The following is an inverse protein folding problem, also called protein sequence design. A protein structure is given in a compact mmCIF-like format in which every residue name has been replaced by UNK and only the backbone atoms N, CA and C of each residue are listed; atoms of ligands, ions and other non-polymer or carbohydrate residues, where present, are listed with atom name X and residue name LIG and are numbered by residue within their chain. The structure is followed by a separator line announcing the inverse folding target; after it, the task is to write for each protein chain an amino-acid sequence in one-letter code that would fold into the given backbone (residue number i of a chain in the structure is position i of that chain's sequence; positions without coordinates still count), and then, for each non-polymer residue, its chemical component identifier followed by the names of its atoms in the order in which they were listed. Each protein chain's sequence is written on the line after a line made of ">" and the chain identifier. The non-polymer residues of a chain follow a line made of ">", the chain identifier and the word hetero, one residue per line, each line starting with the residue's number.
data_IF_083272071166
#
_entry.id   IF_083272071166
#
_cell.length_a   1.000
_cell.length_b   1.000
_cell.length_c   1.000
_cell.angle_alpha   90.00
_cell.angle_beta   90.00
_cell.angle_gamma   90.00
#
_symmetry.space_group_name_H-M   'P 1'
#
loop_
_entity.id
_entity.type
_entity.pdbx_description
1 polymer ?
#
# COMPACT_ATOMS: atom_id res chain seq x y z
N UNK A 1 24.51 42.09 -19.45
CA UNK A 1 23.61 42.46 -19.29
C UNK A 1 22.64 41.61 -18.20
N UNK A 2 22.13 42.28 -17.39
CA UNK A 2 20.94 41.81 -16.04
C UNK A 2 19.78 42.40 -15.99
N UNK A 3 19.00 41.79 -16.75
CA UNK A 3 17.89 42.78 -16.93
C UNK A 3 16.82 41.72 -15.71
N UNK A 4 16.03 42.99 -14.93
CA UNK A 4 14.95 41.79 -14.11
C UNK A 4 13.66 41.25 -14.75
N UNK A 5 13.71 40.33 -14.29
CA UNK A 5 12.57 39.35 -14.19
C UNK A 5 11.41 40.47 -13.69
N UNK A 6 10.08 40.82 -15.07
CA UNK A 6 9.08 41.51 -14.50
C UNK A 6 8.14 40.67 -13.66
N UNK A 7 7.28 40.53 -12.78
CA UNK A 7 6.90 39.56 -11.92
C UNK A 7 5.11 40.65 -11.71
N UNK A 8 4.07 39.95 -12.10
CA UNK A 8 2.46 40.57 -12.15
C UNK A 8 2.77 41.47 -11.16
N UNK A 9 2.37 42.20 -10.79
CA UNK A 9 1.40 42.91 -9.65
C UNK A 9 0.39 42.30 -8.90
N UNK A 10 0.18 42.45 -7.45
CA UNK A 10 -1.18 41.81 -7.30
C UNK A 10 -2.55 42.81 -7.37
N UNK A 11 -1.91 43.96 -7.47
CA UNK A 11 -3.30 44.59 -7.87
C UNK A 11 -4.14 43.73 -9.32
N UNK A 12 -3.53 43.15 -9.73
CA UNK A 12 -4.02 42.02 -10.98
C UNK A 12 -5.31 41.54 -10.46
N UNK A 13 -5.00 40.95 -9.59
CA UNK A 13 -6.27 40.17 -8.78
C UNK A 13 -7.57 40.82 -8.13
N UNK A 14 -7.54 42.47 -8.05
CA UNK A 14 -9.17 42.56 -7.82
C UNK A 14 -10.04 42.93 -8.74
N UNK A 15 -10.00 42.70 -9.84
CA UNK A 15 -10.95 42.89 -10.98
C UNK A 15 -11.46 40.96 -11.20
N UNK A 16 -11.89 40.47 -10.33
CA UNK A 16 -13.20 39.19 -10.47
C UNK A 16 -14.32 40.11 -11.18
N UNK A 17 -14.24 40.35 -12.52
CA UNK A 17 -15.67 39.63 -13.12
C UNK A 17 -15.19 38.92 -13.78
N UNK A 18 -15.75 37.26 -13.69
CA UNK A 18 -15.94 36.32 -15.12
C UNK A 18 -17.10 36.58 -15.85
N UNK A 19 -16.70 36.68 -17.20
CA UNK A 19 -17.62 37.19 -18.09
C UNK A 19 -19.16 36.35 -17.74
N UNK A 20 -20.26 36.54 -17.87
CA UNK A 20 -21.08 35.08 -17.47
C UNK A 20 -21.35 34.54 -18.83
N UNK A 21 -21.38 33.26 -18.87
CA UNK A 21 -21.75 32.25 -20.17
C UNK A 21 -22.54 32.24 -20.09
N UNK A 22 -23.13 33.59 -20.98
CA UNK A 22 -24.74 33.60 -21.54
C UNK A 22 -25.05 32.45 -22.21
N UNK A 23 -25.92 31.49 -22.07
CA UNK A 23 -26.35 30.56 -22.72
C UNK A 23 -26.19 29.89 -24.18
N UNK A 24 -25.72 28.75 -24.11
CA UNK A 24 -26.19 28.04 -25.46
C UNK A 24 -26.62 26.15 -25.23
N UNK A 25 -27.30 26.19 -24.86
CA UNK A 25 -27.41 24.69 -24.44
C UNK A 25 -28.62 24.12 -25.82
N UNK A 26 -27.82 22.73 -26.54
CA UNK A 26 -28.66 22.18 -27.73
C UNK A 26 -29.90 22.15 -27.38
N UNK A 27 -30.50 22.27 -28.64
CA UNK A 27 -31.94 21.78 -28.87
C UNK A 27 -32.53 20.53 -27.98
N UNK A 28 -33.52 20.66 -26.93
CA UNK A 28 -34.17 19.39 -26.40
C UNK A 28 -35.47 18.48 -27.60
N UNK A 29 -34.46 17.71 -27.80
CA UNK A 29 -35.55 16.65 -28.84
C UNK A 29 -36.06 15.91 -27.86
N UNK A 30 -37.56 15.60 -28.11
CA UNK A 30 -38.44 14.90 -27.28
C UNK A 30 -38.24 13.56 -26.34
N UNK A 31 -38.59 13.88 -25.03
CA UNK A 31 -38.63 12.53 -24.18
C UNK A 31 -39.00 11.06 -24.70
N UNK A 32 -38.19 10.33 -25.01
CA UNK A 32 -38.52 8.73 -24.73
C UNK A 32 -38.35 8.17 -23.65
N UNK A 33 -38.70 7.29 -22.91
CA UNK A 33 -38.58 6.75 -21.61
C UNK A 33 -37.12 5.82 -21.35
N UNK A 34 -36.19 6.25 -20.63
CA UNK A 34 -35.11 5.78 -20.44
C UNK A 34 -35.45 4.62 -19.93
N UNK A 35 -34.88 3.30 -21.49
CA UNK A 35 -34.57 1.57 -21.09
C UNK A 35 -33.12 1.59 -21.02
N UNK A 36 -32.38 1.43 -19.68
CA UNK A 36 -31.06 0.86 -19.72
C UNK A 36 -30.44 2.50 -19.36
N UNK A 37 -29.85 2.59 -18.26
CA UNK A 37 -27.76 3.58 -18.06
C UNK A 37 -27.38 2.87 -19.38
N UNK A 38 -26.85 3.54 -20.41
CA UNK A 38 -26.09 3.32 -20.99
C UNK A 38 -24.61 2.55 -20.72
N UNK A 39 -24.97 1.51 -21.05
CA UNK A 39 -23.58 0.09 -20.88
C UNK A 39 -22.30 0.84 -21.28
N UNK A 40 -21.37 1.66 -20.61
CA UNK A 40 -20.34 2.48 -21.08
C UNK A 40 -18.96 0.95 -21.14
N UNK A 41 -19.31 -0.11 -21.37
CA UNK A 41 -18.35 -1.33 -21.32
C UNK A 41 -17.54 -0.86 -22.48
N UNK A 42 -17.95 -0.47 -23.65
CA UNK A 42 -17.14 -0.55 -25.39
C UNK A 42 -16.40 1.12 -25.04
N UNK A 43 -16.25 1.71 -24.40
CA UNK A 43 -15.25 2.98 -24.79
C UNK A 43 -13.84 2.29 -24.64
N UNK A 44 -12.77 2.24 -25.76
CA UNK A 44 -11.19 1.88 -26.15
C UNK A 44 -10.49 2.67 -25.30
N UNK A 45 -11.20 4.21 -24.73
CA UNK A 45 -10.55 5.28 -23.72
C UNK A 45 -10.90 5.13 -22.13
N UNK A 46 -12.05 4.61 -21.62
CA UNK A 46 -12.07 4.64 -20.15
C UNK A 46 -12.27 3.41 -19.69
N UNK A 47 -12.69 2.34 -20.86
CA UNK A 47 -12.55 0.56 -20.60
C UNK A 47 -11.59 -0.32 -20.41
N UNK A 48 -10.03 0.06 -20.75
CA UNK A 48 -9.54 -0.64 -20.24
C UNK A 48 -8.70 -0.51 -19.22
N UNK A 49 -9.44 -0.89 -18.19
CA UNK A 49 -9.22 -1.34 -17.15
C UNK A 49 -7.78 -2.58 -17.31
N UNK A 50 -7.02 -2.70 -16.87
CA UNK A 50 -5.55 -3.70 -17.07
C UNK A 50 -5.98 -5.46 -16.79
N UNK A 51 -7.46 -5.29 -15.79
CA UNK A 51 -8.12 -6.34 -15.20
C UNK A 51 -8.72 -6.94 -16.42
N UNK A 52 -9.64 -6.66 -17.57
CA UNK A 52 -10.67 -6.58 -18.41
C UNK A 52 -10.08 -7.88 -18.90
N UNK A 53 -8.41 -7.95 -19.72
CA UNK A 53 -8.35 -8.59 -20.53
C UNK A 53 -7.74 -10.41 -19.87
N UNK A 54 -7.78 -10.23 -18.43
CA UNK A 54 -7.31 -11.28 -17.67
C UNK A 54 -8.13 -12.16 -17.13
N UNK A 55 -9.37 -11.18 -17.02
CA UNK A 55 -10.81 -12.07 -16.21
C UNK A 55 -11.44 -12.67 -17.34
N UNK A 56 -11.54 -12.46 -18.44
CA UNK A 56 -12.35 -13.45 -19.75
C UNK A 56 -12.29 -14.41 -19.45
N UNK A 57 -11.47 -15.53 -18.38
CA UNK A 57 -11.55 -16.76 -18.40
C UNK A 57 -11.73 -17.55 -16.86
N UNK A 58 -12.12 -16.41 -15.87
CA UNK A 58 -12.60 -17.04 -14.33
C UNK A 58 -13.71 -15.95 -14.26
N UNK A 59 -14.78 -17.03 -13.47
CA UNK A 59 -15.84 -16.61 -12.86
C UNK A 59 -15.62 -15.67 -11.49
N UNK A 60 -14.71 -14.61 -11.53
CA UNK A 60 -14.48 -13.84 -10.60
C UNK A 60 -14.65 -12.58 -10.84
N UNK A 61 -15.97 -12.07 -9.55
CA UNK A 61 -16.87 -11.19 -9.53
C UNK A 61 -16.18 -10.10 -9.20
N UNK A 62 -15.36 -9.31 -10.19
CA UNK A 62 -14.98 -8.00 -10.20
C UNK A 62 -16.13 -6.94 -10.19
N UNK A 63 -15.64 -5.80 -9.92
CA UNK A 63 -15.94 -4.15 -9.42
C UNK A 63 -15.51 -3.23 -9.96
N UNK A 64 -16.34 -2.33 -11.11
CA UNK A 64 -15.07 -1.22 -11.37
C UNK A 64 -13.88 -1.47 -12.29
N UNK A 65 -13.43 -3.31 -12.51
CA UNK A 65 -12.29 -3.29 -13.33
C UNK A 65 -11.43 -4.14 -12.63
N UNK A 66 -11.62 -4.12 -11.41
CA UNK A 66 -10.97 -4.75 -9.85
C UNK A 66 -11.48 -6.25 -9.44
N UNK A 67 -11.18 -7.09 -8.87
CA UNK A 67 -11.24 -7.83 -8.21
C UNK A 67 -11.99 -7.72 -7.17
N UNK A 68 -13.00 -8.25 -6.74
CA UNK A 68 -14.09 -7.93 -5.71
C UNK A 68 -13.08 -7.91 -4.55
N UNK A 69 -12.12 -9.56 -4.32
CA UNK A 69 -11.40 -9.52 -3.08
C UNK A 69 -10.25 -8.77 -2.60
N UNK A 70 -10.02 -8.12 -3.57
CA UNK A 70 -8.98 -6.96 -3.70
C UNK A 70 -9.40 -5.86 -2.71
N UNK A 71 -10.71 -5.13 -3.38
CA UNK A 71 -11.36 -3.93 -2.64
C UNK A 71 -11.78 -4.63 -1.29
N UNK A 72 -12.13 -5.54 -1.34
CA UNK A 72 -12.27 -5.85 0.32
C UNK A 72 -11.14 -5.76 1.04
N UNK A 73 -10.17 -5.93 0.91
CA UNK A 73 -8.84 -5.96 1.50
C UNK A 73 -8.42 -4.31 1.75
N UNK A 74 -8.36 -3.67 0.58
CA UNK A 74 -7.99 -2.19 0.50
C UNK A 74 -9.33 -1.60 1.29
N UNK A 75 -10.48 -1.75 1.37
CA UNK A 75 -11.50 -1.50 2.61
C UNK A 75 -10.80 -2.19 3.62
N UNK A 76 -10.82 -3.07 4.02
CA UNK A 76 -10.33 -3.51 5.84
C UNK A 76 -9.27 -2.58 5.58
N UNK A 77 -8.51 -2.86 5.29
CA UNK A 77 -7.20 -2.05 5.75
C UNK A 77 -7.31 -0.31 5.99
N UNK A 78 -8.35 0.17 5.28
CA UNK A 78 -8.43 1.18 5.57
C UNK A 78 -9.36 1.82 6.94
N UNK A 79 -10.17 0.47 7.28
CA UNK A 79 -11.24 0.98 8.50
C UNK A 79 -9.86 0.73 9.64
N UNK A 80 -9.12 -0.56 9.26
CA UNK A 80 -8.40 -0.88 10.58
C UNK A 80 -7.47 0.28 10.84
N UNK A 81 -7.00 0.65 9.73
CA UNK A 81 -5.88 2.21 9.94
C UNK A 81 -6.76 3.05 10.99
N UNK A 82 -7.91 3.50 10.24
CA UNK A 82 -9.20 4.69 10.97
C UNK A 82 -9.14 3.95 12.36
N UNK A 83 -9.50 2.97 12.83
CA UNK A 83 -9.69 2.42 13.94
C UNK A 83 -8.22 2.69 15.10
N UNK A 84 -7.17 2.30 14.61
CA UNK A 84 -6.16 2.30 15.13
C UNK A 84 -5.56 3.72 15.20
N UNK A 85 -5.61 4.93 14.16
CA UNK A 85 -5.76 6.44 14.81
C UNK A 85 -6.27 6.88 15.92
N UNK A 86 -7.24 6.52 15.92
CA UNK A 86 -8.49 7.05 17.18
C UNK A 86 -8.12 6.09 18.21
N UNK A 87 -7.55 4.84 18.30
CA UNK A 87 -6.91 4.33 19.83
C UNK A 87 -5.68 5.64 19.66
N UNK A 88 -4.61 5.77 18.87
CA UNK A 88 -3.59 6.36 19.54
C UNK A 88 -4.01 7.63 19.67
N UNK A 89 -5.05 8.83 18.97
CA UNK A 89 -5.31 9.37 19.76
C UNK A 89 -5.33 9.65 20.94
N UNK A 90 -6.61 8.53 21.51
CA UNK A 90 -7.18 8.57 22.92
C UNK A 90 -5.57 8.03 23.98
N UNK A 91 -4.85 7.36 23.58
CA UNK A 91 -4.02 6.94 24.09
C UNK A 91 -3.27 8.26 24.68
N UNK A 92 -2.70 8.88 24.06
CA UNK A 92 -2.10 10.11 23.23
C UNK A 92 -2.82 11.29 24.72
N UNK A 93 -4.00 11.35 24.44
CA UNK A 93 -5.09 12.24 25.46
C UNK A 93 -4.71 11.91 27.08
N UNK A 94 -4.72 10.46 27.07
CA UNK A 94 -4.74 9.90 28.50
C UNK A 94 -3.40 9.89 28.83
N UNK A 95 -2.36 10.04 28.05
CA UNK A 95 -0.60 10.17 28.51
C UNK A 95 -0.39 11.60 28.75
N UNK A 96 -1.35 12.52 28.46
CA UNK A 96 -1.77 13.64 28.73
C UNK A 96 -1.92 13.93 29.93
N UNK A 97 -3.40 13.30 30.62
CA UNK A 97 -4.29 13.38 31.44
C UNK A 97 -3.12 12.65 32.93
N UNK A 98 -2.37 12.25 32.37
CA UNK A 98 -1.22 10.76 33.78
C UNK A 98 -0.11 12.25 33.88
N UNK A 99 0.51 12.64 32.56
CA UNK A 99 1.34 14.18 33.12
C UNK A 99 1.25 15.24 33.57
N UNK A 100 -0.62 15.34 33.88
CA UNK A 100 -0.70 16.48 34.77
C UNK A 100 -1.31 15.83 35.85
N UNK A 101 -1.60 14.99 36.31
CA UNK A 101 -2.04 14.10 37.49
C UNK A 101 -1.16 13.77 38.43
N UNK A 102 0.01 13.33 37.45
CA UNK A 102 2.06 13.40 38.27
C UNK A 102 2.30 14.63 38.29
N UNK A 103 2.43 15.71 37.85
CA UNK A 103 2.89 16.95 38.02
C UNK A 103 2.06 17.41 39.25
N UNK A 104 1.15 17.13 39.46
CA UNK A 104 0.07 17.15 40.83
C UNK A 104 0.35 16.09 42.06
N UNK A 105 1.42 15.31 42.09
CA UNK A 105 1.43 14.16 42.79
C UNK A 105 -0.04 13.26 42.96
N UNK A 106 -0.25 13.37 42.44
CA UNK A 106 -2.03 12.74 42.57
C UNK A 106 -1.84 11.22 41.59
N UNK A 107 -2.38 9.79 42.78
CA UNK A 107 -2.17 9.08 42.25
C UNK A 107 -2.93 8.52 40.83
N UNK A 108 -2.73 7.44 39.94
CA UNK A 108 -3.28 6.96 38.68
C UNK A 108 -4.16 6.28 39.18
N UNK A 109 -5.43 5.91 39.08
CA UNK A 109 -6.74 4.97 39.58
C UNK A 109 -6.34 3.80 38.64
N UNK A 110 -7.12 3.00 39.42
CA UNK A 110 -6.97 1.40 38.95
C UNK A 110 -8.01 1.43 37.62
N UNK A 111 -8.97 2.73 37.22
CA UNK A 111 -9.86 2.65 36.16
C UNK A 111 -9.31 3.22 35.28
N UNK A 112 -8.62 4.26 35.03
CA UNK A 112 -7.62 4.25 34.27
C UNK A 112 -6.39 3.81 34.24
N UNK A 113 -5.99 2.96 34.59
CA UNK A 113 -4.68 1.59 34.01
C UNK A 113 -5.22 0.90 33.29
N UNK A 114 -6.63 0.40 33.63
CA UNK A 114 -7.81 -0.99 32.87
C UNK A 114 -7.93 -0.22 31.92
N UNK A 115 -8.40 1.57 31.55
CA UNK A 115 -8.61 1.70 30.26
C UNK A 115 -7.68 1.93 29.62
N UNK A 116 -6.64 2.10 29.69
CA UNK A 116 -5.37 2.57 29.50
C UNK A 116 -4.78 0.68 28.89
N UNK A 117 -4.36 -0.07 29.42
CA UNK A 117 -4.19 -1.46 29.41
C UNK A 117 -5.04 -2.33 28.02
N UNK A 118 -6.31 -2.06 28.14
CA UNK A 118 -7.58 -2.12 26.82
C UNK A 118 -6.66 -1.91 25.91
N UNK A 119 -7.14 -0.35 25.51
CA UNK A 119 -6.71 0.15 24.53
C UNK A 119 -5.46 -0.06 23.68
N UNK A 120 -3.98 -0.39 24.86
CA UNK A 120 -2.78 -1.36 24.14
C UNK A 120 -2.95 -2.76 23.72
N UNK A 121 -3.93 -3.31 24.41
CA UNK A 121 -4.22 -4.77 23.59
C UNK A 121 -4.83 -4.68 22.63
N UNK A 122 -6.38 -4.23 22.54
CA UNK A 122 -6.79 -3.56 21.28
C UNK A 122 -5.58 -3.35 20.46
N UNK A 123 -4.63 -2.22 20.55
CA UNK A 123 -3.70 -1.81 19.74
C UNK A 123 -3.23 -3.25 18.96
N UNK A 124 -2.52 -4.50 19.59
CA UNK A 124 -1.94 -5.22 19.15
C UNK A 124 -2.48 -5.95 18.36
N UNK A 125 -3.86 -6.31 18.84
CA UNK A 125 -4.85 -6.87 17.98
C UNK A 125 -5.14 -6.02 16.58
N UNK A 126 -5.58 -5.07 16.37
CA UNK A 126 -5.11 -4.47 15.36
C UNK A 126 -3.80 -4.56 14.74
N UNK A 127 -3.03 -4.38 15.02
CA UNK A 127 -1.30 -4.27 14.37
C UNK A 127 -1.29 -5.95 13.91
N UNK A 128 -1.78 -7.28 14.66
CA UNK A 128 -1.78 -8.78 14.16
C UNK A 128 -2.65 -8.30 12.86
N UNK A 129 -4.03 -7.92 12.87
CA UNK A 129 -5.01 -7.83 11.54
C UNK A 129 -4.36 -7.13 10.43
N UNK A 130 -4.05 -5.96 10.58
CA UNK A 130 -3.24 -4.99 9.81
C UNK A 130 -2.51 -5.69 8.95
N UNK A 131 -1.17 -6.21 9.98
CA UNK A 131 -0.24 -7.17 9.24
C UNK A 131 -1.05 -8.04 8.09
N UNK A 132 -1.75 -9.29 8.54
CA UNK A 132 -2.37 -10.11 7.39
C UNK A 132 -3.30 -9.51 6.41
N UNK A 133 -3.92 -7.91 6.57
CA UNK A 133 -4.52 -7.37 5.83
C UNK A 133 -3.43 -6.79 4.12
N UNK A 134 -2.35 -6.55 4.79
CA UNK A 134 -1.35 -5.89 4.23
C UNK A 134 -0.72 -6.79 3.18
N UNK A 135 -0.82 -7.87 3.90
CA UNK A 135 0.47 -8.69 3.05
C UNK A 135 -0.74 -9.80 2.25
N UNK A 136 -2.39 -9.18 1.85
CA UNK A 136 -2.74 -9.40 1.11
C UNK A 136 -3.07 -8.74 0.20
N UNK A 137 -2.90 -6.89 0.55
CA UNK A 137 -2.84 -6.29 -0.65
C UNK A 137 -1.71 -6.19 -1.36
N UNK A 138 -0.62 -6.52 -0.45
CA UNK A 138 0.64 -6.35 -1.49
C UNK A 138 0.83 -7.99 -2.05
N UNK A 139 0.44 -9.06 -1.94
CA UNK A 139 0.25 -10.20 -2.65
C UNK A 139 -0.66 -9.54 -4.04
N UNK A 140 -1.86 -9.25 -4.15
CA UNK A 140 -2.61 -8.35 -5.26
C UNK A 140 -2.12 -7.18 -6.36
N UNK A 141 -1.20 -6.42 -5.46
CA UNK A 141 -0.28 -5.49 -5.96
C UNK A 141 1.03 -5.69 -6.85
N UNK A 142 1.45 -7.18 -6.07
CA UNK A 142 2.45 -8.00 -7.23
C UNK A 142 1.76 -8.56 -8.22
N UNK A 143 0.92 -9.30 -7.67
CA UNK A 143 -0.53 -9.79 -9.27
C UNK A 143 -0.20 -8.45 -10.17
N UNK A 144 -0.85 -7.64 -9.56
CA UNK A 144 -1.21 -6.38 -10.31
C UNK A 144 0.31 -5.54 -10.97
N UNK A 145 1.24 -5.55 -10.50
CA UNK A 145 2.30 -4.28 -10.65
C UNK A 145 3.14 -4.45 -12.01
N UNK A 146 3.10 -5.55 -13.08
CA UNK A 146 3.66 -5.92 -14.28
C UNK A 146 2.84 -5.23 -15.30
N UNK A 147 1.49 -5.40 -14.81
CA UNK A 147 -0.10 -4.73 -15.73
C UNK A 147 -0.32 -3.04 -15.78
N UNK A 148 0.80 -2.51 -14.74
CA UNK A 148 -0.34 -1.31 -14.78
C UNK A 148 1.03 -0.23 -14.76
N UNK A 149 2.85 -1.18 -15.09
CA UNK A 149 3.85 -0.16 -15.07
C UNK A 149 4.34 0.44 -13.67
N UNK A 150 3.99 -0.10 -12.74
CA UNK A 150 3.95 0.20 -11.47
C UNK A 150 4.95 -0.80 -11.16
N UNK A 151 6.42 -0.47 -10.74
CA UNK A 151 7.55 -1.23 -10.24
C UNK A 151 6.96 -1.74 -8.60
N UNK A 152 6.52 -2.85 -7.97
CA UNK A 152 6.86 -2.92 -6.59
C UNK A 152 7.70 -2.04 -5.71
N UNK A 153 7.10 -1.11 -4.80
CA UNK A 153 7.64 -0.30 -3.77
C UNK A 153 8.95 -1.17 -3.12
N UNK A 154 8.64 -2.58 -3.21
CA UNK A 154 9.57 -3.22 -2.51
C UNK A 154 10.73 -3.66 -2.96
N UNK A 155 11.06 -2.99 -3.89
CA UNK A 155 12.64 -3.74 -4.55
C UNK A 155 13.45 -4.24 -3.44
N UNK A 156 13.52 -3.42 -2.41
CA UNK A 156 15.04 -3.76 -1.35
C UNK A 156 14.74 -5.21 -0.46
N UNK A 157 13.29 -5.62 -0.55
CA UNK A 157 13.11 -6.88 0.38
C UNK A 157 13.25 -7.87 -0.98
N UNK A 158 12.14 -7.58 -1.77
CA UNK A 158 12.23 -8.43 -3.43
C UNK A 158 14.03 -9.04 -3.32
N UNK A 159 14.76 -8.13 -4.16
CA UNK A 159 15.93 -7.98 -4.21
C UNK A 159 16.78 -8.94 -3.31
N UNK A 160 16.16 -8.39 -1.78
CA UNK A 160 17.22 -9.41 -0.60
C UNK A 160 16.57 -11.15 -0.51
N UNK A 161 15.20 -11.05 -0.68
CA UNK A 161 14.62 -12.58 -0.81
C UNK A 161 15.15 -12.99 -2.19
N UNK A 162 15.42 -12.91 -3.47
CA UNK A 162 15.80 -13.53 -4.64
C UNK A 162 17.22 -13.69 -4.25
N UNK A 163 18.00 -12.84 -3.80
CA UNK A 163 19.29 -13.50 -3.46
C UNK A 163 19.41 -14.38 -2.29
N UNK A 164 18.38 -14.88 -1.39
CA UNK A 164 18.62 -15.76 -0.15
C UNK A 164 18.27 -17.49 -0.98
N UNK A 165 16.80 -17.13 -1.86
CA UNK A 165 16.77 -18.38 -2.87
C UNK A 165 17.72 -18.64 -3.80
N UNK A 166 18.79 -17.75 -4.25
CA UNK A 166 19.59 -17.70 -5.44
C UNK A 166 20.93 -18.69 -4.27
N UNK A 167 21.34 -18.03 -3.29
CA UNK A 167 22.14 -18.82 -2.78
C UNK A 167 21.68 -20.01 -2.02
N UNK A 168 20.40 -20.07 -1.61
CA UNK A 168 20.12 -21.91 -1.07
C UNK A 168 20.50 -22.67 -2.00
N UNK A 169 20.35 -22.22 -3.28
CA UNK A 169 20.10 -22.95 -4.54
C UNK A 169 21.65 -23.23 -5.13
N UNK A 170 22.50 -22.36 -4.92
CA UNK A 170 24.31 -22.42 -5.17
C UNK A 170 24.34 -23.04 -4.08
N UNK A 171 24.00 -22.88 -2.90
CA UNK A 171 24.79 -24.10 -1.58
C UNK A 171 24.33 -25.15 -1.92
N UNK A 172 23.14 -25.67 -2.31
CA UNK A 172 22.40 -26.76 -2.42
C UNK A 172 23.02 -27.47 -3.38
N UNK A 173 23.36 -26.73 -5.02
CA UNK A 173 23.88 -27.37 -5.72
C UNK A 173 25.27 -27.19 -5.85
N UNK A 174 26.31 -26.83 -4.81
CA UNK A 174 27.51 -27.01 -4.72
C UNK A 174 27.99 -28.00 -4.05
N UNK A 175 26.98 -28.15 -2.51
CA UNK A 175 26.97 -29.14 -1.63
C UNK A 175 26.74 -30.72 -2.61
N UNK A 176 25.78 -30.70 -3.36
CA UNK A 176 25.40 -32.04 -3.68
C UNK A 176 26.21 -32.18 -5.29
N UNK A 177 27.39 -31.34 -5.82
CA UNK A 177 28.03 -31.62 -6.86
C UNK A 177 28.85 -32.53 -6.97
N UNK A 178 29.69 -33.16 -5.86
CA UNK A 178 30.22 -34.85 -6.05
C UNK A 178 29.64 -35.62 -5.75
N UNK A 179 28.03 -36.14 -6.05
CA UNK A 179 27.52 -37.22 -5.54
C UNK A 179 27.16 -37.26 -3.61
N UNK A 180 28.00 -36.87 -2.61
CA UNK A 180 27.98 -37.02 -1.44
C UNK A 180 28.09 -35.41 -0.81
N UNK A 181 26.79 -34.84 0.08
CA UNK A 181 27.39 -33.58 0.81
C UNK A 181 28.38 -33.64 1.05
N UNK A 182 29.29 -32.29 0.66
CA UNK A 182 30.39 -32.01 1.15
C UNK A 182 30.22 -31.83 2.33
N UNK A 183 29.18 -31.08 3.05
CA UNK A 183 29.53 -30.42 4.43
C UNK A 183 27.77 -31.17 4.95
N UNK A 184 27.76 -31.66 5.80
CA UNK A 184 26.40 -32.72 6.38
C UNK A 184 25.71 -31.54 7.52
N UNK A 185 26.42 -30.64 8.15
CA UNK A 185 26.03 -30.16 9.17
C UNK A 185 24.71 -28.82 8.65
N UNK A 186 23.51 -28.81 8.93
CA UNK A 186 22.60 -27.92 8.84
C UNK A 186 22.84 -26.28 9.32
N UNK A 187 23.58 -26.29 10.25
CA UNK A 187 23.54 -25.28 10.66
C UNK A 187 24.81 -24.61 10.08
N UNK A 188 25.68 -25.39 9.34
CA UNK A 188 27.12 -25.04 8.41
C UNK A 188 26.54 -24.20 7.31
N UNK A 189 26.27 -25.59 6.60
CA UNK A 189 24.78 -24.96 5.25
C UNK A 189 24.06 -23.81 5.48
N UNK A 190 23.49 -23.40 6.50
CA UNK A 190 22.58 -22.30 6.83
C UNK A 190 23.39 -21.12 7.04
N UNK A 191 24.74 -21.33 7.72
CA UNK A 191 25.63 -19.86 7.43
C UNK A 191 26.13 -20.03 6.46
N UNK A 192 26.36 -20.65 5.44
CA UNK A 192 27.27 -20.50 4.53
C UNK A 192 25.68 -20.20 3.00
N UNK A 193 25.12 -20.59 3.32
CA UNK A 193 23.61 -19.52 2.51
C UNK A 193 23.33 -18.47 2.62
N UNK A 194 23.42 -18.19 4.18
CA UNK A 194 23.43 -16.64 4.60
C UNK A 194 24.86 -15.81 4.43
N UNK A 195 25.70 -15.99 4.66
CA UNK A 195 26.77 -15.67 3.99
C UNK A 195 26.66 -15.24 2.38
N UNK A 196 26.41 -16.02 1.45
CA UNK A 196 26.35 -16.10 0.10
C UNK A 196 25.38 -15.24 -0.52
N UNK A 197 23.82 -15.07 0.36
CA UNK A 197 23.03 -14.21 0.14
C UNK A 197 24.03 -12.76 -0.08
N UNK A 198 24.35 -12.22 1.38
CA UNK A 198 25.00 -11.07 1.33
C UNK A 198 25.99 -11.25 0.29
N UNK A 199 26.91 -11.55 -0.46
CA UNK A 199 27.78 -11.82 -1.37
C UNK A 199 27.12 -11.52 -2.83
N UNK A 200 25.84 -11.92 -2.96
CA UNK A 200 24.70 -11.74 -3.91
C UNK A 200 24.24 -10.16 -3.59
N UNK A 201 23.78 -9.77 -2.87
CA UNK A 201 23.26 -8.44 -2.30
C UNK A 201 24.13 -7.24 -2.67
N UNK A 202 25.57 -7.53 -2.42
CA UNK A 202 26.37 -7.22 -2.39
C UNK A 202 26.82 -6.43 -3.83
N UNK A 203 27.03 -7.70 -4.46
CA UNK A 203 27.34 -7.69 -6.01
C UNK A 203 26.04 -7.38 -7.06
N UNK A 204 25.17 -7.34 -6.66
CA UNK A 204 23.76 -6.59 -6.69
C UNK A 204 23.79 -5.11 -6.89
N UNK A 205 24.29 -4.81 -6.01
CA UNK A 205 24.40 -3.32 -5.18
C UNK A 205 25.81 -2.54 -6.37
N UNK A 206 26.63 -3.11 -6.55
CA UNK A 206 27.81 -2.76 -7.52
C UNK A 206 27.23 -2.25 -9.00
N UNK A 207 26.24 -3.52 -9.52
CA UNK A 207 26.17 -3.70 -10.78
C UNK A 207 24.98 -2.53 -10.93
N UNK A 208 24.31 -1.69 -9.98
CA UNK A 208 23.41 -0.37 -10.27
C UNK A 208 24.10 0.99 -9.82
#
# INVERSE_FOLDING_TARGET
>A
SNEPHETMPIAAFGQKQRPSRFFMTPPRLHYTPPLQSPITDNDPLLGQSPWRSKISGSDTETLGGFPVEFLIQVTRLSKILMIKKEHIKKLREMNTEAEKLKSYSMPIGIEFQRRYATIVLELEQLNKDLNKVLHKVQQYCYELAPDQGLQPADQPTDMRRRCEEEAQEIVRHANSSTGQPCVENENLTDLISRLTAILLQIKQKEET
#
